data_IF_756048869136
#
_entry.id   IF_756048869136
#
_cell.length_a   1.000
_cell.length_b   1.000
_cell.length_c   1.000
_cell.angle_alpha   90.00
_cell.angle_beta   90.00
_cell.angle_gamma   90.00
#
_symmetry.space_group_name_H-M   'P 1'
#
loop_
_entity.id
_entity.type
_entity.pdbx_description
1 polymer ?
#
# COMPACT_ATOMS: atom_id res chain seq x y z
N UNK A 1 15.79 11.99 -8.05
CA UNK A 1 15.18 11.37 -7.24
C UNK A 1 15.84 10.17 -7.22
N UNK A 2 16.00 9.07 -7.12
CA UNK A 2 17.22 7.57 -6.60
C UNK A 2 17.31 7.07 -7.78
N UNK A 3 16.14 6.90 -8.75
CA UNK A 3 16.81 6.03 -10.05
C UNK A 3 16.00 7.23 -11.60
N UNK A 4 15.98 8.39 -11.20
CA UNK A 4 15.32 9.41 -12.36
C UNK A 4 14.09 8.60 -12.75
N UNK A 5 13.62 8.34 -12.00
CA UNK A 5 11.91 8.05 -12.65
C UNK A 5 10.92 8.68 -12.57
N UNK A 6 9.92 8.69 -13.69
CA UNK A 6 8.90 9.69 -13.54
C UNK A 6 8.37 9.92 -12.64
N UNK A 7 7.85 10.72 -12.05
CA UNK A 7 7.12 10.82 -10.47
C UNK A 7 5.48 12.07 -10.69
N UNK A 8 5.35 12.06 -11.79
CA UNK A 8 4.37 13.29 -11.76
C UNK A 8 3.22 12.13 -11.15
N UNK A 9 2.47 13.80 -11.03
CA UNK A 9 0.52 13.29 -10.66
C UNK A 9 0.37 12.29 -11.13
N UNK A 10 -0.14 12.86 -12.58
CA UNK A 10 -0.80 11.77 -13.30
C UNK A 10 -0.13 9.88 -13.40
N UNK A 11 0.85 9.80 -13.02
CA UNK A 11 1.47 8.45 -12.88
C UNK A 11 0.93 8.22 -11.26
N UNK A 12 1.16 8.82 -10.81
CA UNK A 12 0.94 8.14 -9.05
C UNK A 12 -0.58 8.06 -8.63
N UNK A 13 -1.68 9.41 -9.11
CA UNK A 13 -2.37 9.08 -8.62
C UNK A 13 -3.37 7.90 -9.03
N UNK A 14 -3.37 7.46 -10.38
CA UNK A 14 -4.36 6.43 -10.36
C UNK A 14 -3.52 5.09 -9.64
N UNK A 15 -2.42 5.06 -9.60
CA UNK A 15 -1.44 3.89 -8.98
C UNK A 15 -1.79 3.99 -7.56
N UNK A 16 -2.41 4.99 -6.66
CA UNK A 16 -2.78 5.09 -5.21
C UNK A 16 -4.16 4.86 -5.77
N UNK A 17 -5.18 4.72 -6.17
CA UNK A 17 -6.58 4.27 -6.33
C UNK A 17 -6.54 2.89 -5.86
N UNK A 18 -5.51 2.55 -7.82
CA UNK A 18 -5.72 0.61 -8.02
C UNK A 18 -5.46 0.55 -6.76
N UNK A 19 -4.15 0.89 -5.52
CA UNK A 19 -3.80 0.34 -4.65
C UNK A 19 -4.83 0.47 -3.91
N UNK A 20 -5.57 1.74 -3.61
CA UNK A 20 -7.11 1.40 -2.40
C UNK A 20 -7.57 0.46 -2.86
N UNK A 21 -7.99 0.30 -4.24
CA UNK A 21 -9.22 -1.72 -4.31
C UNK A 21 -8.22 -2.57 -4.49
N UNK A 22 -7.25 -2.54 -4.36
CA UNK A 22 -6.62 -3.72 -4.33
C UNK A 22 -6.72 -4.55 -3.01
N UNK A 23 -6.39 -3.69 -2.29
CA UNK A 23 -5.68 -3.67 -0.96
C UNK A 23 -7.05 -3.98 0.26
N UNK A 24 -8.14 -3.96 -0.96
CA UNK A 24 -9.32 -4.87 -0.20
C UNK A 24 -9.64 -6.05 0.56
N UNK A 25 -8.62 -6.78 -0.48
CA UNK A 25 -8.38 -8.20 -0.48
C UNK A 25 -7.05 -8.57 -0.06
N UNK A 26 -6.23 -7.70 1.12
CA UNK A 26 -4.83 -7.91 0.94
C UNK A 26 -5.20 -8.76 2.63
N UNK A 27 -4.37 -9.94 2.24
CA UNK A 27 -4.57 -10.47 4.17
C UNK A 27 -4.26 -10.07 5.47
N UNK A 28 -4.72 -9.62 6.29
CA UNK A 28 -4.29 -9.41 7.55
C UNK A 28 -2.70 -9.89 8.40
N UNK A 29 -1.97 -10.31 7.41
CA UNK A 29 -1.21 -11.21 7.66
C UNK A 29 0.67 -10.05 7.47
N UNK A 30 1.41 -10.54 7.92
CA UNK A 30 2.71 -9.68 8.17
C UNK A 30 3.33 -9.62 6.39
N UNK A 31 3.33 -8.53 5.90
CA UNK A 31 4.02 -8.78 4.37
C UNK A 31 3.06 -8.90 3.32
N UNK A 32 1.49 -9.25 3.95
CA UNK A 32 0.37 -9.59 2.76
C UNK A 32 0.02 -8.39 2.01
N UNK A 33 0.07 -6.97 2.64
CA UNK A 33 -0.14 -5.84 1.37
C UNK A 33 0.37 -5.80 0.50
N UNK A 34 1.95 -6.07 0.58
CA UNK A 34 3.20 -6.10 -0.46
C UNK A 34 2.91 -6.83 -1.43
N UNK A 35 2.76 -8.08 -1.20
CA UNK A 35 2.89 -9.14 -1.75
C UNK A 35 1.31 -8.69 -2.84
N UNK A 36 0.41 -8.12 -2.47
CA UNK A 36 -0.39 -7.78 -3.71
C UNK A 36 -0.14 -6.93 -4.63
N UNK A 37 0.60 -5.45 -3.99
CA UNK A 37 1.11 -4.72 -4.44
C UNK A 37 2.42 -5.03 -5.58
N UNK A 38 2.94 -6.16 -5.52
CA UNK A 38 4.01 -6.47 -6.57
C UNK A 38 3.38 -6.44 -7.36
N UNK A 39 2.04 -6.95 -8.22
CA UNK A 39 1.77 -7.08 -9.61
C UNK A 39 1.47 -5.59 -10.24
N UNK A 40 1.41 -4.39 -9.51
CA UNK A 40 0.76 -3.96 -10.13
C UNK A 40 2.13 -2.45 -9.65
N UNK A 41 3.05 -2.79 -9.38
CA UNK A 41 4.57 -2.06 -8.97
C UNK A 41 4.61 -1.45 -10.90
N UNK A 42 4.69 -2.69 -12.00
CA UNK A 42 4.50 -1.99 -13.29
C UNK A 42 3.87 -0.38 -13.96
N UNK A 43 3.28 -0.32 -13.06
CA UNK A 43 2.08 0.70 -13.21
C UNK A 43 2.94 1.91 -13.52
N UNK A 44 4.44 2.36 -12.64
CA UNK A 44 5.20 3.08 -11.76
C UNK A 44 6.25 2.82 -12.60
N UNK A 45 6.42 2.07 -13.62
CA UNK A 45 7.98 1.59 -14.11
C UNK A 45 8.87 0.83 -13.69
N UNK A 46 8.31 -0.26 -12.13
CA UNK A 46 9.00 -0.98 -11.56
C UNK A 46 8.59 -2.60 -11.78
N UNK A 47 9.29 -3.06 -12.46
CA UNK A 47 9.18 -4.15 -12.89
C UNK A 47 9.32 -5.43 -11.70
N UNK A 48 8.28 -6.56 -11.58
CA UNK A 48 7.73 -7.32 -10.87
C UNK A 48 8.74 -7.47 -10.11
N UNK A 49 9.77 -8.16 -11.07
CA UNK A 49 11.40 -9.08 -10.81
C UNK A 49 12.30 -7.81 -11.27
N UNK A 50 12.91 -7.83 -10.00
CA UNK A 50 14.20 -6.60 -10.04
C UNK A 50 14.80 -5.72 -8.61
N UNK A 51 15.65 -5.31 -8.58
CA UNK A 51 16.53 -4.81 -7.24
C UNK A 51 15.55 -4.01 -6.53
N UNK A 52 14.91 -2.99 -7.49
CA UNK A 52 13.73 -2.15 -6.89
C UNK A 52 12.61 -2.98 -6.12
N UNK A 53 12.00 -3.84 -6.19
CA UNK A 53 10.85 -4.51 -5.74
C UNK A 53 11.00 -5.34 -4.64
N UNK A 54 12.71 -5.98 -5.06
CA UNK A 54 13.20 -6.11 -3.56
C UNK A 54 13.58 -5.42 -2.89
N UNK A 55 13.93 -4.11 -2.93
CA UNK A 55 13.99 -3.21 -1.83
C UNK A 55 12.72 -2.16 -1.78
N UNK A 56 11.80 -2.12 -2.28
CA UNK A 56 10.16 -2.05 -2.12
C UNK A 56 9.24 -3.44 -0.87
N UNK A 57 9.77 -4.31 -1.09
CA UNK A 57 9.48 -5.48 -0.32
C UNK A 57 10.29 -5.43 1.15
N UNK A 58 11.69 -4.97 1.38
CA UNK A 58 12.18 -4.97 2.55
C UNK A 58 11.82 -3.77 2.98
N UNK A 59 11.56 -2.39 2.01
CA UNK A 59 11.05 -1.36 2.76
C UNK A 59 9.87 -1.39 3.72
N UNK A 60 8.74 -1.61 2.96
CA UNK A 60 7.49 -2.21 3.32
C UNK A 60 7.54 -3.42 4.76
N UNK A 61 8.31 -3.95 4.83
CA UNK A 61 8.34 -5.18 5.71
C UNK A 61 8.69 -4.66 6.88
N UNK A 62 9.66 -3.52 6.92
CA UNK A 62 10.22 -2.34 7.75
C UNK A 62 9.32 -1.48 8.73
N UNK A 63 8.31 -1.29 7.75
CA UNK A 63 7.15 0.27 7.96
C UNK A 63 5.60 -1.14 8.43
N UNK A 64 5.65 -2.28 7.88
CA UNK A 64 3.95 -3.38 7.71
C UNK A 64 3.29 -2.80 8.76
N UNK A 65 4.18 -2.77 10.27
CA UNK A 65 3.63 -2.22 11.61
C UNK A 65 2.65 -0.92 11.41
N UNK A 66 3.00 0.53 10.93
CA UNK A 66 2.60 1.41 10.75
C UNK A 66 1.60 1.07 10.15
N UNK A 67 1.01 0.75 8.88
CA UNK A 67 0.10 0.24 7.90
C UNK A 67 -1.01 -0.27 9.07
N UNK A 68 -0.94 -1.48 9.59
CA UNK A 68 -1.95 -2.21 10.49
C UNK A 68 -1.82 -1.53 11.79
N UNK A 69 -1.35 -0.74 12.49
CA UNK A 69 -1.92 0.31 13.60
C UNK A 69 -2.77 1.05 13.02
N UNK A 70 -2.37 2.10 11.85
CA UNK A 70 -3.56 2.63 11.20
C UNK A 70 -4.78 1.86 10.90
N UNK A 71 -5.03 0.93 10.17
CA UNK A 71 -5.82 0.19 9.86
C UNK A 71 -6.67 0.08 11.41
N UNK A 72 -6.33 -0.41 12.35
CA UNK A 72 -6.95 -0.82 13.50
C UNK A 72 -7.56 0.19 13.90
N UNK A 73 -6.44 1.23 14.18
CA UNK A 73 -7.03 2.92 14.45
C UNK A 73 -8.45 3.79 13.76
N UNK A 74 -8.29 3.02 12.31
CA UNK A 74 -9.34 3.45 11.28
C UNK A 74 -10.63 3.06 12.18
N UNK A 75 -10.76 1.74 11.95
CA UNK A 75 -11.86 0.80 12.50
C UNK A 75 -12.68 1.31 13.35
N UNK A 76 -11.19 1.38 14.88
CA UNK A 76 -11.80 1.98 15.86
C UNK A 76 -12.76 3.59 16.00
N UNK A 77 -12.27 4.22 15.29
CA UNK A 77 -12.62 5.72 14.91
C UNK A 77 -14.22 5.59 14.35
N UNK A 78 -14.28 4.65 13.47
CA UNK A 78 -14.96 4.12 12.66
C UNK A 78 -16.55 3.86 13.81
N UNK A 79 -15.79 2.76 14.32
CA UNK A 79 -16.84 2.08 15.14
C UNK A 79 -17.22 3.42 16.17
N UNK A 80 -16.51 4.09 17.00
CA UNK A 80 -17.05 5.26 17.90
C UNK A 80 -18.22 6.52 17.05
N UNK A 81 -17.98 6.26 15.82
CA UNK A 81 -18.58 7.39 15.03
C UNK A 81 -20.00 6.42 15.22
N UNK A 82 -20.34 5.31 14.48
CA UNK A 82 -21.29 4.72 14.23
C UNK A 82 -22.16 4.30 15.80
N UNK A 83 -21.48 4.29 16.84
CA UNK A 83 -22.20 4.42 18.17
C UNK A 83 -22.69 5.79 18.70
N UNK A 84 -22.22 7.06 17.98
CA UNK A 84 -22.86 8.19 18.42
C UNK A 84 -24.29 8.43 17.36
N UNK A 85 -24.82 7.73 16.60
CA UNK A 85 -25.69 7.21 15.97
C UNK A 85 -26.99 6.14 16.51
N UNK A 86 -26.57 5.68 17.45
CA UNK A 86 -27.32 4.31 18.40
C UNK A 86 -28.03 5.00 19.36
#
# INVERSE_FOLDING_TARGET
MMSNMPHNLALMFPFILTLGVVMIAAPGAPGGAIMRALSFLPMIGIPVEGALASLMIALYLTQDSFGTACNVSGDNAIAVIIDTFK
#
